data_IF_035214832320
#
_entry.id   IF_035214832320
#
_cell.length_a   1.000
_cell.length_b   1.000
_cell.length_c   1.000
_cell.angle_alpha   90.00
_cell.angle_beta   90.00
_cell.angle_gamma   90.00
#
_symmetry.space_group_name_H-M   'P 1'
#
loop_
_entity.id
_entity.type
_entity.pdbx_description
1 polymer ?
#
# COMPACT_ATOMS: atom_id res chain seq x y z
N UNK A 1 -68.86 10.36 -15.55
CA UNK A 1 -68.24 11.00 -15.02
C UNK A 1 -66.52 10.56 -14.48
N UNK A 2 -66.23 10.78 -15.39
CA UNK A 2 -64.82 9.73 -16.20
C UNK A 2 -63.24 10.69 -14.46
N UNK A 3 -62.81 10.27 -13.55
CA UNK A 3 -61.89 10.79 -13.36
C UNK A 3 -60.60 10.29 -13.89
N UNK A 4 -59.98 11.43 -14.18
CA UNK A 4 -58.42 11.52 -14.40
C UNK A 4 -57.20 11.39 -13.17
N UNK A 5 -56.68 10.75 -13.19
CA UNK A 5 -55.25 10.37 -12.19
C UNK A 5 -54.63 11.07 -12.87
N UNK A 6 -54.11 12.50 -12.25
CA UNK A 6 -52.58 12.87 -13.14
C UNK A 6 -51.60 12.20 -11.96
N UNK A 7 -50.81 11.99 -12.45
CA UNK A 7 -49.14 10.84 -11.94
C UNK A 7 -48.55 12.15 -12.04
N UNK A 8 -48.14 12.72 -11.05
CA UNK A 8 -47.13 14.25 -10.89
C UNK A 8 -45.89 12.92 -10.89
N UNK A 9 -45.29 13.09 -12.15
CA UNK A 9 -43.77 12.66 -11.97
C UNK A 9 -42.30 13.40 -11.58
N UNK A 10 -42.55 13.37 -10.25
CA UNK A 10 -41.41 14.00 -9.74
C UNK A 10 -40.09 13.78 -9.95
N UNK A 11 -39.56 14.47 -11.08
CA UNK A 11 -38.34 14.52 -11.71
C UNK A 11 -37.00 15.06 -10.47
N UNK A 12 -36.07 14.28 -9.98
CA UNK A 12 -35.69 14.84 -9.19
C UNK A 12 -34.42 15.23 -9.37
N UNK A 13 -34.27 16.79 -10.27
CA UNK A 13 -33.23 17.09 -10.62
C UNK A 13 -31.98 17.11 -9.84
N UNK A 14 -31.12 15.90 -9.78
CA UNK A 14 -30.10 15.88 -9.04
C UNK A 14 -29.29 17.38 -9.53
N UNK A 15 -29.24 18.11 -8.66
CA UNK A 15 -27.93 19.33 -8.61
C UNK A 15 -26.51 18.65 -8.45
N UNK A 16 -26.07 19.00 -9.55
CA UNK A 16 -24.56 19.02 -9.56
C UNK A 16 -24.03 19.38 -8.29
N UNK A 17 -23.54 19.20 -7.12
CA UNK A 17 -23.33 19.76 -6.67
C UNK A 17 -21.32 20.06 -6.91
N UNK A 18 -21.16 21.50 -6.96
CA UNK A 18 -20.56 22.28 -7.06
C UNK A 18 -19.38 21.28 -6.67
N UNK A 19 -18.12 21.25 -6.84
CA UNK A 19 -16.73 20.30 -5.32
C UNK A 19 -16.53 21.04 -4.53
N UNK A 20 -15.97 20.68 -3.50
CA UNK A 20 -15.89 21.60 -2.42
C UNK A 20 -14.42 22.50 -2.65
N UNK A 21 -14.57 23.68 -2.20
CA UNK A 21 -12.99 24.24 -2.76
C UNK A 21 -12.14 23.16 -2.05
N UNK A 22 -10.68 23.06 -2.26
CA UNK A 22 -9.73 23.15 -2.00
C UNK A 22 -9.16 23.74 -0.71
N UNK A 23 -8.74 23.27 0.09
CA UNK A 23 -8.51 24.02 1.63
C UNK A 23 -7.11 23.39 1.68
N UNK A 24 -6.43 24.15 2.31
CA UNK A 24 -4.68 24.09 2.75
C UNK A 24 -5.03 23.35 3.98
N UNK A 25 -3.91 22.39 4.55
CA UNK A 25 -4.23 21.57 5.56
C UNK A 25 -3.83 22.83 6.63
N UNK A 26 -4.18 22.78 8.05
CA UNK A 26 -3.85 24.09 9.08
C UNK A 26 -2.57 23.66 9.10
N UNK A 27 -2.67 24.57 10.34
CA UNK A 27 -0.82 25.07 10.69
C UNK A 27 0.02 23.98 11.23
N UNK A 28 1.18 23.65 11.32
CA UNK A 28 2.26 22.74 11.72
C UNK A 28 2.18 22.92 13.19
N UNK A 29 1.93 21.94 14.00
CA UNK A 29 1.90 22.08 15.66
C UNK A 29 3.18 21.87 16.33
N UNK A 30 3.81 20.98 15.76
CA UNK A 30 4.84 20.54 16.25
C UNK A 30 6.13 19.94 15.07
N UNK A 31 7.42 19.94 14.96
CA UNK A 31 7.96 19.39 13.92
C UNK A 31 9.24 18.72 15.21
N UNK A 32 9.56 17.53 14.58
CA UNK A 32 10.67 16.39 15.34
C UNK A 32 12.01 17.40 14.98
N UNK A 33 12.68 17.18 15.90
CA UNK A 33 13.93 17.55 15.98
C UNK A 33 14.70 16.46 15.50
N UNK A 34 15.05 15.56 15.27
CA UNK A 34 15.65 14.12 14.74
C UNK A 34 14.96 14.26 13.61
N UNK A 35 15.77 13.53 12.74
CA UNK A 35 15.78 13.37 11.07
C UNK A 35 15.72 11.70 11.40
N UNK A 36 14.91 11.08 10.20
CA UNK A 36 14.79 9.90 9.98
C UNK A 36 15.18 9.44 8.50
N UNK A 37 15.22 8.31 8.24
CA UNK A 37 15.48 8.43 6.66
C UNK A 37 14.67 7.74 6.10
N UNK A 38 14.09 6.76 6.57
CA UNK A 38 12.16 6.98 5.57
C UNK A 38 11.06 6.44 6.50
N UNK A 39 10.29 7.00 6.82
CA UNK A 39 9.14 6.70 7.20
C UNK A 39 7.86 6.01 6.51
N UNK A 40 8.05 4.60 7.18
CA UNK A 40 6.44 3.54 6.42
C UNK A 40 5.69 3.97 6.79
N UNK A 41 4.90 3.96 7.97
CA UNK A 41 4.20 4.23 8.71
C UNK A 41 4.13 4.71 10.46
N UNK A 42 3.27 5.24 10.75
CA UNK A 42 3.03 6.04 12.62
C UNK A 42 1.77 4.89 13.12
N UNK A 43 2.09 4.70 14.16
CA UNK A 43 0.98 4.79 15.15
C UNK A 43 1.01 5.60 16.30
N UNK A 44 -0.07 6.18 16.49
CA UNK A 44 -0.73 7.20 17.21
C UNK A 44 -0.67 6.63 18.60
N UNK A 45 -0.36 7.03 19.94
CA UNK A 45 -0.92 6.71 20.83
C UNK A 45 -1.16 7.65 21.83
N UNK A 46 -1.72 7.52 23.11
CA UNK A 46 -2.41 8.15 24.10
C UNK A 46 -1.40 9.71 24.16
N UNK A 47 -1.53 10.66 24.47
CA UNK A 47 -1.18 11.90 24.99
C UNK A 47 0.01 12.22 23.81
N UNK A 48 -0.58 11.97 22.58
CA UNK A 48 0.30 12.34 21.22
C UNK A 48 1.65 11.68 20.95
N UNK A 49 1.73 10.94 21.86
CA UNK A 49 3.21 9.50 21.83
C UNK A 49 2.67 9.42 20.52
N UNK A 50 3.99 8.14 19.60
CA UNK A 50 3.98 8.05 18.57
C UNK A 50 4.48 6.89 18.62
N UNK A 51 4.28 5.62 17.77
CA UNK A 51 5.47 4.84 17.40
C UNK A 51 5.80 5.22 15.67
N UNK A 52 7.25 5.22 15.21
CA UNK A 52 7.22 5.44 13.86
C UNK A 52 8.38 4.14 13.30
N UNK A 53 7.95 3.74 12.40
CA UNK A 53 8.77 2.80 11.58
C UNK A 53 9.95 3.70 10.23
N UNK A 54 11.15 3.84 11.20
CA UNK A 54 12.05 4.23 9.97
C UNK A 54 12.82 3.12 9.40
N UNK A 55 12.07 2.94 8.36
CA UNK A 55 12.47 1.25 7.25
C UNK A 55 13.75 1.12 6.82
N UNK A 56 14.48 2.08 6.14
CA UNK A 56 15.63 2.62 5.70
C UNK A 56 16.87 2.34 7.24
N UNK A 57 16.23 2.67 7.76
CA UNK A 57 17.53 2.62 9.52
C UNK A 57 17.27 1.44 9.79
N UNK A 58 16.16 0.66 9.46
CA UNK A 58 15.59 -0.36 10.34
C UNK A 58 15.24 -0.46 11.81
N UNK A 59 14.79 0.52 12.03
CA UNK A 59 14.33 0.62 14.04
C UNK A 59 12.65 1.48 13.66
N UNK A 60 12.34 0.85 14.44
CA UNK A 60 11.31 1.19 15.65
C UNK A 60 11.63 2.22 16.83
N UNK A 61 10.98 3.68 16.42
CA UNK A 61 10.83 4.64 17.54
C UNK A 61 10.02 4.56 18.11
N UNK A 62 9.68 5.15 19.48
CA UNK A 62 8.81 5.93 20.67
C UNK A 62 9.12 7.41 20.55
N UNK A 63 8.40 7.94 20.00
CA UNK A 63 8.74 9.64 19.94
C UNK A 63 7.49 10.47 21.22
N UNK A 64 7.90 10.80 21.95
CA UNK A 64 6.66 11.45 22.84
C UNK A 64 6.27 12.67 22.56
N UNK A 65 5.30 13.52 22.70
CA UNK A 65 3.94 14.99 22.03
C UNK A 65 5.09 15.55 21.36
N UNK A 66 5.80 16.29 21.72
CA UNK A 66 6.89 17.04 21.03
C UNK A 66 7.68 16.38 20.29
N UNK A 67 7.30 15.09 19.21
CA UNK A 67 7.75 14.40 18.42
C UNK A 67 9.32 14.66 19.04
N UNK A 68 10.23 14.25 19.48
CA UNK A 68 11.31 13.84 20.33
C UNK A 68 11.60 12.41 20.43
N UNK A 69 12.55 11.92 20.39
CA UNK A 69 12.39 10.45 20.37
C UNK A 69 12.65 10.04 22.04
N UNK A 70 11.95 9.55 22.62
CA UNK A 70 11.96 8.38 23.66
C UNK A 70 13.14 7.78 23.87
N UNK A 71 12.95 6.60 23.27
CA UNK A 71 13.25 5.18 23.14
C UNK A 71 13.43 4.52 22.15
N UNK A 72 14.37 3.72 21.09
CA UNK A 72 14.87 2.66 20.20
C UNK A 72 13.58 1.37 20.88
N UNK A 73 12.37 1.39 20.53
CA UNK A 73 11.83 -0.07 20.30
C UNK A 73 12.33 -1.32 20.03
N UNK A 74 12.23 -1.22 18.31
CA UNK A 74 13.90 -2.30 17.75
C UNK A 74 14.31 -1.80 17.03
N UNK A 75 16.02 -2.06 16.86
CA UNK A 75 16.56 -2.04 16.04
C UNK A 75 17.38 -3.30 14.83
N UNK A 76 18.35 -3.27 14.83
CA UNK A 76 19.25 -4.16 14.23
C UNK A 76 20.34 -4.45 15.18
N UNK A 77 20.78 -4.01 16.41
CA UNK A 77 21.46 -3.96 17.61
C UNK A 77 20.87 -4.72 18.36
N UNK A 78 22.34 -5.60 19.43
CA UNK A 78 22.24 -6.40 20.50
C UNK A 78 21.27 -5.93 21.53
N UNK A 79 21.33 -4.24 21.70
CA UNK A 79 20.39 -3.73 22.33
C UNK A 79 18.89 -4.26 22.74
N UNK A 80 18.68 -3.93 21.48
CA UNK A 80 17.20 -4.07 21.48
C UNK A 80 16.95 -5.94 20.53
N UNK A 81 18.00 -7.03 21.22
CA UNK A 81 17.95 -8.15 21.07
C UNK A 81 18.21 -8.30 18.87
N UNK A 82 18.27 -7.41 17.90
CA UNK A 82 18.00 -7.73 16.48
C UNK A 82 16.60 -7.69 16.98
N UNK A 83 16.17 -6.93 17.46
CA UNK A 83 14.64 -7.21 16.95
C UNK A 83 13.63 -7.00 15.87
N UNK A 84 14.34 -6.23 14.98
CA UNK A 84 14.09 -5.61 13.40
C UNK A 84 15.60 -6.51 12.63
N UNK A 85 14.72 -6.95 11.44
CA UNK A 85 15.75 -7.78 10.56
C UNK A 85 16.19 -7.05 9.63
N UNK A 86 16.51 -7.89 8.58
CA UNK A 86 17.07 -7.48 7.57
C UNK A 86 16.11 -6.87 6.12
N UNK A 87 14.89 -7.01 6.78
CA UNK A 87 13.83 -6.66 5.75
C UNK A 87 13.07 -5.64 6.52
N UNK A 88 12.46 -4.29 5.78
CA UNK A 88 11.31 -3.38 5.72
C UNK A 88 10.11 -4.53 6.80
N UNK A 89 10.00 -3.55 7.95
CA UNK A 89 8.38 -4.19 8.54
C UNK A 89 7.75 -3.09 8.56
N UNK A 90 6.80 -3.49 9.69
CA UNK A 90 4.87 -3.14 9.29
C UNK A 90 4.57 -3.00 10.60
N UNK A 91 4.10 -1.86 10.84
CA UNK A 91 3.21 -1.55 12.35
C UNK A 91 1.70 -1.67 12.22
N UNK A 92 1.10 -2.30 12.90
CA UNK A 92 -0.62 -2.65 13.27
C UNK A 92 -0.85 -2.12 14.24
N UNK A 93 -1.68 -1.62 14.12
CA UNK A 93 -2.73 -1.24 16.04
C UNK A 93 -3.47 -2.76 16.39
N UNK A 94 -3.10 -2.66 17.61
CA UNK A 94 -3.55 -3.81 17.42
C UNK A 94 -4.62 -3.32 19.16
N UNK A 95 -5.17 -4.55 20.08
CA UNK A 95 -6.22 -4.16 20.94
C UNK A 95 -5.45 -2.86 21.75
N UNK A 96 -6.66 -1.84 22.35
CA UNK A 96 -6.10 -0.75 22.97
C UNK A 96 -5.00 -0.50 22.09
N UNK A 97 -4.14 0.52 23.47
CA UNK A 97 -2.72 0.88 22.67
C UNK A 97 -1.32 0.34 22.51
N UNK A 98 -2.03 -0.96 22.69
CA UNK A 98 -0.58 -1.96 21.90
C UNK A 98 -0.63 -2.18 20.22
N UNK A 99 0.81 -1.97 20.01
CA UNK A 99 0.54 -2.03 18.19
C UNK A 99 1.34 -3.58 17.85
N UNK A 100 1.30 -4.21 16.68
CA UNK A 100 2.42 -4.98 16.33
C UNK A 100 3.49 -4.73 15.35
N UNK A 101 4.55 -5.10 15.58
CA UNK A 101 5.16 -4.93 14.53
C UNK A 101 5.31 -6.60 14.07
N UNK A 102 5.26 -5.87 12.69
CA UNK A 102 5.37 -7.14 11.47
C UNK A 102 7.36 -7.30 11.13
N UNK A 103 7.67 -8.48 11.25
CA UNK A 103 9.13 -8.56 11.09
C UNK A 103 8.89 -10.00 9.90
N UNK A 104 9.26 -9.34 8.32
CA UNK A 104 8.91 -10.34 7.78
C UNK A 104 10.50 -10.79 7.46
N UNK A 105 11.55 -10.74 8.20
CA UNK A 105 13.17 -11.35 8.14
C UNK A 105 12.54 -12.63 8.97
N UNK A 106 12.23 -12.66 10.17
CA UNK A 106 11.80 -13.57 11.18
C UNK A 106 10.58 -14.24 11.08
N UNK A 107 9.70 -13.76 9.83
CA UNK A 107 8.13 -14.39 10.21
C UNK A 107 7.43 -14.12 11.28
N UNK A 108 7.54 -13.31 11.83
CA UNK A 108 7.51 -12.99 13.79
C UNK A 108 6.26 -11.39 13.52
N UNK A 109 5.69 -11.66 14.31
CA UNK A 109 5.03 -10.30 14.83
C UNK A 109 5.38 -10.08 16.57
N UNK A 110 6.11 -9.12 16.87
CA UNK A 110 6.19 -8.43 18.10
C UNK A 110 5.49 -7.67 18.66
N UNK A 111 4.43 -7.82 19.69
CA UNK A 111 3.62 -7.27 20.45
C UNK A 111 4.47 -5.98 21.10
N UNK A 112 4.41 -4.83 21.36
CA UNK A 112 4.99 -3.60 21.37
C UNK A 112 3.36 -3.10 22.26
N UNK A 113 3.83 -2.84 23.59
CA UNK A 113 3.04 -2.01 24.95
C UNK A 113 3.07 -0.71 24.52
N UNK A 114 1.78 -0.07 25.17
CA UNK A 114 1.64 1.49 25.07
C UNK A 114 3.40 2.46 25.29
N UNK A 115 4.47 1.39 26.25
CA UNK A 115 5.53 2.15 26.37
C UNK A 115 6.39 1.78 25.67
N UNK A 116 6.00 1.15 24.77
CA UNK A 116 7.13 0.98 23.54
C UNK A 116 8.10 -0.72 23.92
N UNK A 117 7.72 -0.92 24.93
CA UNK A 117 8.33 -2.19 25.37
C UNK A 117 7.57 -3.41 24.37
N UNK A 118 8.59 -4.45 23.84
CA UNK A 118 8.20 -5.73 23.22
C UNK A 118 7.54 -6.53 24.50
N UNK A 119 6.57 -7.20 24.61
CA UNK A 119 5.59 -7.80 25.57
C UNK A 119 5.43 -9.36 25.31
N UNK A 120 5.48 -9.51 23.92
CA UNK A 120 5.16 -10.59 23.14
C UNK A 120 5.83 -10.89 21.69
N UNK A 121 6.41 -12.10 21.64
CA UNK A 121 6.51 -12.63 20.34
C UNK A 121 5.35 -13.95 19.18
N UNK A 122 5.13 -13.56 18.47
CA UNK A 122 3.73 -14.30 17.56
C UNK A 122 4.43 -14.82 16.40
N UNK A 123 3.64 -15.45 15.91
CA UNK A 123 4.21 -16.36 14.49
C UNK A 123 3.29 -15.50 13.69
N UNK A 124 4.16 -14.86 12.41
CA UNK A 124 3.03 -14.54 11.03
C UNK A 124 1.61 -15.51 10.82
N UNK A 125 0.39 -15.03 10.57
CA UNK A 125 -0.48 -15.71 9.97
C UNK A 125 -0.47 -17.25 8.98
N UNK A 126 0.53 -16.76 7.63
CA UNK A 126 1.56 -17.50 6.93
C UNK A 126 2.49 -17.06 6.77
N UNK A 127 3.32 -18.00 6.12
CA UNK A 127 4.77 -17.23 5.95
C UNK A 127 5.14 -16.76 4.64
N UNK A 128 3.37 -16.99 3.16
CA UNK A 128 3.81 -16.25 2.17
C UNK A 128 3.01 -14.55 2.37
N UNK A 129 2.23 -14.76 3.56
CA UNK A 129 1.31 -13.48 3.56
C UNK A 129 2.13 -12.50 4.78
N UNK A 130 3.24 -12.65 4.75
CA UNK A 130 4.06 -11.81 5.62
C UNK A 130 4.51 -10.37 4.99
N UNK A 131 4.97 -10.52 3.69
CA UNK A 131 4.67 -9.28 2.69
C UNK A 131 3.44 -8.27 2.38
N UNK A 132 2.53 -8.79 3.22
CA UNK A 132 0.96 -8.46 2.82
C UNK A 132 0.87 -7.37 4.32
N UNK A 133 1.33 -7.80 5.07
CA UNK A 133 1.10 -7.29 6.85
C UNK A 133 1.96 -6.19 6.98
N UNK A 134 2.98 -5.47 6.13
CA UNK A 134 4.11 -4.21 6.38
C UNK A 134 3.12 -3.06 5.99
N UNK A 135 2.02 -3.31 5.28
CA UNK A 135 1.08 -2.12 4.76
C UNK A 135 1.78 -1.89 3.44
N UNK A 136 1.55 0.20 3.29
CA UNK A 136 2.27 0.39 1.71
C UNK A 136 1.11 0.02 0.50
N UNK A 137 1.56 -0.24 -0.43
CA UNK A 137 0.64 -0.45 -1.86
C UNK A 137 -0.17 -1.33 -1.56
N UNK A 138 -0.04 -2.38 -0.88
CA UNK A 138 -1.34 -2.85 -0.45
C UNK A 138 -2.20 -2.79 0.47
N UNK A 139 -2.84 -1.63 0.62
CA UNK A 139 -3.30 -0.93 2.00
C UNK A 139 -2.79 -1.31 3.23
N UNK A 140 -3.58 -1.03 4.31
CA UNK A 140 -3.19 -1.22 5.29
C UNK A 140 -4.11 -1.79 6.31
N UNK A 141 -3.07 -2.90 6.72
CA UNK A 141 -4.12 -4.11 7.89
C UNK A 141 -4.43 -3.71 8.99
N UNK A 142 -5.11 -4.65 9.67
CA UNK A 142 -5.68 -3.72 10.78
C UNK A 142 -6.85 -4.99 11.36
N UNK A 143 -6.72 -4.67 12.86
CA UNK A 143 -8.01 -5.69 13.23
C UNK A 143 -9.23 -5.05 13.29
N UNK A 144 -10.24 -6.41 13.17
CA UNK A 144 -11.95 -5.68 13.16
C UNK A 144 -12.12 -5.76 14.76
N UNK A 145 -13.45 -5.31 15.08
CA UNK A 145 -13.84 -5.21 16.25
C UNK A 145 -14.00 -6.94 17.35
N UNK A 146 -14.23 -7.37 16.46
CA UNK A 146 -13.97 -9.22 16.66
C UNK A 146 -12.99 -9.68 16.82
N UNK A 147 -11.30 -8.97 16.38
CA UNK A 147 -10.33 -8.79 16.88
C UNK A 147 -9.51 -9.90 15.93
N UNK A 148 -10.13 -10.32 14.72
CA UNK A 148 -9.51 -10.78 14.03
C UNK A 148 -8.47 -9.78 12.61
N UNK A 149 -7.67 -10.09 12.16
CA UNK A 149 -6.67 -9.55 11.26
C UNK A 149 -7.14 -9.65 10.12
N UNK A 150 -7.65 -8.28 9.49
CA UNK A 150 -8.31 -7.97 8.34
C UNK A 150 -6.60 -7.44 7.58
N UNK A 151 -6.38 -8.30 6.48
CA UNK A 151 -5.32 -7.76 5.16
C UNK A 151 -5.75 -8.16 3.91
N UNK A 152 -4.93 -7.46 2.77
CA UNK A 152 -5.48 -8.52 1.79
C UNK A 152 -4.37 -9.73 1.20
N UNK A 153 -4.86 -11.05 0.70
CA UNK A 153 -3.85 -11.94 0.53
C UNK A 153 -3.20 -11.51 -0.82
N UNK A 154 -1.89 -12.58 -0.99
CA UNK A 154 -1.25 -12.35 -2.04
C UNK A 154 -1.71 -13.66 -3.16
N UNK A 155 -1.40 -12.76 -4.26
CA UNK A 155 -1.89 -13.68 -5.06
C UNK A 155 -1.15 -14.78 -4.91
N UNK A 156 -2.33 -15.94 -5.88
CA UNK A 156 -1.95 -17.05 -5.64
C UNK A 156 -1.27 -17.64 -7.06
N UNK A 157 0.16 -17.64 -6.52
CA UNK A 157 0.97 -17.97 -6.97
C UNK A 157 0.91 -19.57 -7.83
N UNK A 158 0.49 -20.31 -7.45
CA UNK A 158 0.26 -21.67 -7.50
C UNK A 158 -0.24 -22.08 -9.08
N UNK A 159 -0.85 -21.57 -9.60
CA UNK A 159 -1.44 -21.39 -10.78
C UNK A 159 -0.33 -22.01 -11.85
N UNK A 160 0.92 -21.26 -11.69
CA UNK A 160 2.16 -20.89 -12.39
C UNK A 160 2.66 -22.87 -12.45
N UNK A 161 2.66 -23.17 -11.46
CA UNK A 161 2.99 -25.10 -11.36
C UNK A 161 2.07 -25.72 -12.62
N UNK A 162 2.34 -25.67 -13.71
CA UNK A 162 2.75 -27.53 -14.74
C UNK A 162 0.87 -27.34 -14.76
N UNK A 163 0.94 -27.32 -16.58
CA UNK A 163 -0.24 -28.33 -17.13
C UNK A 163 0.19 -29.42 -16.22
N UNK A 164 -0.51 -30.53 -16.37
CA UNK A 164 -0.75 -31.70 -16.13
C UNK A 164 -0.12 -32.60 -17.91
N UNK A 165 1.02 -32.93 -17.55
CA UNK A 165 1.28 -34.01 -18.54
C UNK A 165 2.23 -33.46 -19.60
N UNK A 166 2.75 -32.83 -19.69
CA UNK A 166 3.61 -31.66 -20.52
C UNK A 166 5.00 -31.92 -20.24
N UNK A 167 5.72 -32.58 -21.13
CA UNK A 167 7.05 -32.25 -21.38
C UNK A 167 7.86 -30.36 -21.39
N UNK A 168 9.09 -30.62 -20.65
CA UNK A 168 9.27 -29.43 -20.18
C UNK A 168 9.27 -28.10 -21.02
N UNK A 169 8.72 -27.91 -21.99
CA UNK A 169 8.40 -26.48 -22.43
C UNK A 169 8.09 -24.92 -21.52
N UNK A 170 8.46 -24.16 -21.31
CA UNK A 170 8.31 -23.17 -20.35
C UNK A 170 6.64 -22.67 -21.43
N UNK A 171 5.16 -22.61 -20.59
CA UNK A 171 4.35 -21.91 -21.05
C UNK A 171 4.47 -20.31 -20.65
N UNK A 172 3.57 -19.71 -21.38
CA UNK A 172 4.00 -18.11 -21.84
C UNK A 172 4.00 -17.71 -20.47
N UNK A 173 4.09 -16.43 -20.73
CA UNK A 173 4.25 -15.31 -18.89
C UNK A 173 3.45 -16.04 -18.00
N UNK A 174 3.54 -15.73 -17.15
CA UNK A 174 2.33 -16.59 -15.69
C UNK A 174 1.66 -15.53 -15.76
N UNK A 175 0.21 -15.93 -15.97
CA UNK A 175 -1.10 -15.17 -16.01
C UNK A 175 -1.15 -14.79 -14.36
N UNK A 176 -1.10 -13.41 -14.25
CA UNK A 176 -1.55 -12.72 -12.64
C UNK A 176 -3.02 -12.16 -12.88
N UNK A 177 -3.70 -13.06 -11.62
CA UNK A 177 -4.79 -12.74 -11.47
C UNK A 177 -5.35 -10.90 -10.95
N UNK A 178 -5.93 -10.51 -12.05
CA UNK A 178 -6.51 -9.04 -11.90
C UNK A 178 -7.33 -8.83 -10.63
N UNK A 179 -7.50 -9.33 -9.75
CA UNK A 179 -8.44 -9.84 -8.40
C UNK A 179 -7.23 -9.67 -7.51
N UNK A 180 -7.70 -9.30 -6.25
CA UNK A 180 -6.98 -10.01 -5.05
C UNK A 180 -8.01 -10.36 -3.93
N UNK A 181 -7.82 -10.86 -2.81
CA UNK A 181 -9.05 -11.33 -1.68
C UNK A 181 -8.64 -10.44 -1.08
N UNK A 182 -9.13 -9.90 0.04
CA UNK A 182 -8.97 -9.40 1.25
C UNK A 182 -9.62 -10.69 2.40
N UNK A 183 -8.86 -11.03 3.00
CA UNK A 183 -8.88 -11.96 4.42
C UNK A 183 -9.22 -11.69 5.41
N UNK A 184 -9.82 -12.75 6.72
CA UNK A 184 -9.83 -12.17 7.87
C UNK A 184 -9.08 -13.93 8.45
N UNK A 185 -8.18 -13.56 8.99
CA UNK A 185 -7.43 -14.09 10.31
C UNK A 185 -7.65 -14.02 11.22
N UNK A 186 -8.25 -15.43 12.22
CA UNK A 186 -7.81 -15.93 13.52
C UNK A 186 -7.08 -15.98 14.34
N UNK A 187 -6.13 -15.23 14.94
CA UNK A 187 -5.19 -15.45 15.74
C UNK A 187 -5.21 -16.60 16.47
N UNK A 188 -6.28 -17.11 17.15
CA UNK A 188 -6.70 -18.13 18.26
C UNK A 188 -6.36 -19.34 17.50
N UNK A 189 -7.55 -19.69 16.35
CA UNK A 189 -7.64 -21.06 15.70
C UNK A 189 -7.14 -21.04 14.52
N UNK A 190 -6.14 -19.63 14.11
CA UNK A 190 -5.00 -20.35 12.84
C UNK A 190 -6.19 -20.13 11.34
N UNK A 191 -7.31 -19.62 11.51
CA UNK A 191 -8.51 -19.89 10.26
C UNK A 191 -8.28 -18.36 9.59
N UNK A 192 -8.22 -18.87 8.59
CA UNK A 192 -8.62 -17.74 7.27
C UNK A 192 -9.48 -17.58 6.65
N UNK A 193 -10.68 -16.73 6.31
CA UNK A 193 -11.51 -16.48 5.76
C UNK A 193 -11.41 -15.86 5.06
N UNK A 194 -11.80 -15.88 3.34
CA UNK A 194 -11.77 -14.97 2.38
C UNK A 194 -13.37 -14.17 2.93
N UNK A 195 -12.96 -13.09 2.52
CA UNK A 195 -14.44 -11.96 2.64
C UNK A 195 -14.80 -11.33 1.48
N UNK A 196 -13.74 -10.74 0.51
CA UNK A 196 -13.92 -10.11 -0.73
C UNK A 196 -13.09 -9.90 -1.54
N UNK A 197 -13.20 -9.99 -2.65
CA UNK A 197 -12.29 -9.74 -3.57
C UNK A 197 -12.25 -8.14 -4.45
N UNK A 198 -11.23 -7.74 -5.06
CA UNK A 198 -11.12 -6.06 -5.11
C UNK A 198 -10.07 -6.25 -6.43
N UNK A 199 -10.46 -5.26 -7.15
CA UNK A 199 -9.73 -5.72 -8.76
C UNK A 199 -8.54 -5.04 -8.61
N UNK A 200 -7.43 -5.47 -8.79
CA UNK A 200 -5.84 -5.09 -9.08
C UNK A 200 -5.34 -4.61 -10.16
N UNK A 201 -4.09 -3.82 -10.20
CA UNK A 201 -3.49 -3.47 -11.92
C UNK A 201 -3.32 -4.36 -12.56
N UNK A 202 -3.15 -4.43 -14.23
CA UNK A 202 -2.64 -5.52 -14.91
C UNK A 202 -1.33 -5.32 -14.62
N UNK A 203 -0.84 -6.06 -14.23
CA UNK A 203 0.85 -6.51 -14.40
C UNK A 203 1.39 -7.08 -15.85
N UNK A 204 1.93 -5.92 -16.25
CA UNK A 204 2.64 -6.66 -17.68
C UNK A 204 3.88 -7.55 -17.56
N UNK A 205 4.34 -8.92 -17.73
CA UNK A 205 5.48 -9.40 -17.75
C UNK A 205 5.43 -9.66 -19.20
N UNK A 206 7.51 -9.37 -19.59
CA UNK A 206 8.32 -9.89 -20.56
C UNK A 206 9.20 -11.02 -20.10
N UNK A 207 9.31 -12.01 -20.86
CA UNK A 207 9.77 -13.03 -20.56
C UNK A 207 10.96 -13.30 -21.81
N UNK A 208 12.27 -12.94 -21.14
CA UNK A 208 13.31 -13.03 -22.14
C UNK A 208 14.65 -14.56 -22.00
N UNK A 209 14.84 -14.89 -22.35
CA UNK A 209 16.09 -16.13 -22.59
C UNK A 209 17.19 -15.53 -22.60
N UNK A 210 17.82 -15.15 -21.69
CA UNK A 210 19.49 -15.10 -21.76
C UNK A 210 20.06 -15.94 -21.97
N UNK A 211 21.65 -15.69 -23.05
CA UNK A 211 22.63 -16.36 -23.54
C UNK A 211 22.64 -17.42 -22.67
N UNK A 212 22.78 -17.55 -21.79
CA UNK A 212 23.02 -18.65 -20.52
C UNK A 212 21.87 -19.87 -20.24
N UNK A 213 20.75 -19.68 -21.13
CA UNK A 213 19.82 -20.61 -21.27
C UNK A 213 18.78 -20.15 -19.83
N UNK A 214 18.91 -19.10 -19.01
CA UNK A 214 18.00 -18.71 -17.74
C UNK A 214 17.25 -17.77 -18.46
N UNK A 215 15.55 -18.41 -17.88
CA UNK A 215 14.49 -17.43 -17.71
C UNK A 215 14.37 -15.71 -17.18
N UNK A 216 14.82 -14.75 -18.07
CA UNK A 216 14.40 -14.18 -17.26
C UNK A 216 12.87 -13.18 -17.26
N UNK A 217 11.75 -12.98 -16.23
CA UNK A 217 10.79 -12.47 -16.08
C UNK A 217 11.32 -11.01 -15.72
N UNK A 218 10.46 -10.10 -16.43
CA UNK A 218 10.47 -8.76 -16.63
C UNK A 218 9.19 -7.56 -16.15
N UNK A 219 8.78 -7.47 -15.59
CA UNK A 219 7.66 -6.90 -15.09
C UNK A 219 7.81 -5.40 -15.53
N UNK A 220 6.74 -4.68 -16.80
CA UNK A 220 6.46 -3.71 -17.23
C UNK A 220 6.44 -2.57 -16.22
N UNK A 221 6.69 -1.64 -16.06
CA UNK A 221 6.03 -0.42 -15.23
C UNK A 221 5.42 0.37 -15.47
N UNK A 222 3.62 0.31 -15.09
CA UNK A 222 3.29 1.21 -15.48
C UNK A 222 2.45 2.07 -14.72
N UNK A 223 3.01 3.80 -15.15
CA UNK A 223 2.73 4.70 -14.29
C UNK A 223 1.56 5.36 -13.81
N UNK A 224 0.29 4.70 -14.53
CA UNK A 224 -1.03 4.83 -14.07
C UNK A 224 -1.73 3.35 -14.06
N UNK A 225 -1.71 2.84 -13.17
CA UNK A 225 -2.47 1.43 -13.00
C UNK A 225 -3.32 1.70 -12.44
N UNK A 226 -4.69 1.26 -13.13
CA UNK A 226 -6.09 1.11 -12.85
C UNK A 226 -6.01 -0.04 -12.12
N UNK A 227 -6.58 0.35 -10.19
CA UNK A 227 -6.89 -0.82 -9.74
C UNK A 227 -7.91 -0.13 -8.54
N UNK A 228 -8.64 -0.72 -7.45
CA UNK A 228 -9.62 -0.60 -6.99
C UNK A 228 -8.23 -0.50 -5.71
N UNK A 229 -8.56 0.33 -4.50
CA UNK A 229 -8.20 0.70 -3.21
C UNK A 229 -9.17 -0.58 -2.19
N UNK A 230 -9.01 0.15 -0.95
CA UNK A 230 -9.05 -0.30 -0.32
C UNK A 230 -8.79 -0.13 1.87
N UNK A 231 -9.58 -0.32 2.60
CA UNK A 231 -9.36 0.59 3.73
C UNK A 231 -10.62 -0.34 4.80
N UNK A 232 -9.39 -0.79 6.11
CA UNK A 232 -10.64 -1.21 7.22
C UNK A 232 -10.91 -0.02 7.98
N UNK A 233 -12.28 0.49 8.63
CA UNK A 233 -12.43 1.29 9.20
C UNK A 233 -12.64 0.85 10.08
N UNK A 234 -12.92 1.83 11.34
CA UNK A 234 -12.80 1.59 13.06
C UNK A 234 -14.04 0.39 13.49
N UNK A 235 -14.88 0.59 12.76
CA UNK A 235 -16.30 -0.90 12.77
C UNK A 235 -15.76 -1.90 12.54
N UNK A 236 -14.94 -1.97 11.49
CA UNK A 236 -15.02 -3.32 11.07
C UNK A 236 -15.24 -3.06 9.79
N UNK A 237 -15.96 -2.19 9.04
CA UNK A 237 -16.53 -2.11 7.77
C UNK A 237 -15.18 -2.34 6.79
N UNK A 238 -15.42 -2.63 5.75
CA UNK A 238 -14.42 -2.42 4.83
C UNK A 238 -14.91 -1.93 3.24
N UNK A 239 -13.80 -0.61 3.55
CA UNK A 239 -13.93 0.33 2.22
C UNK A 239 -13.48 -0.12 1.16
N UNK A 240 -14.41 -0.24 -0.57
CA UNK A 240 -13.80 -0.78 -1.18
C UNK A 240 -13.66 0.58 -2.17
N UNK A 241 -12.68 1.35 -2.57
CA UNK A 241 -12.71 2.70 -3.45
C UNK A 241 -12.39 1.79 -4.71
N UNK A 242 -13.45 2.09 -5.68
CA UNK A 242 -13.49 1.90 -6.76
C UNK A 242 -12.95 2.30 -8.05
N UNK A 243 -12.01 2.68 -8.63
CA UNK A 243 -11.32 2.96 -9.76
C UNK A 243 -12.03 3.28 -10.99
N UNK A 244 -12.93 2.47 -11.56
CA UNK A 244 -13.60 2.73 -12.65
C UNK A 244 -14.33 3.62 -12.95
N UNK A 245 -15.11 4.45 -11.36
CA UNK A 245 -16.00 5.18 -11.80
C UNK A 245 -16.19 5.81 -10.54
N UNK A 246 -15.33 5.52 -9.65
CA UNK A 246 -14.85 6.86 -8.98
C UNK A 246 -16.17 7.12 -7.71
N UNK A 247 -16.73 5.52 -7.08
CA UNK A 247 -17.08 5.70 -6.24
C UNK A 247 -16.61 4.69 -5.07
N UNK A 248 -17.29 4.42 -3.72
CA UNK A 248 -17.05 3.73 -2.39
C UNK A 248 -18.19 2.56 -2.45
N UNK A 249 -17.98 1.44 -1.93
CA UNK A 249 -18.66 0.21 -1.66
C UNK A 249 -18.37 -0.04 -0.70
N UNK A 250 -18.92 -0.12 0.07
CA UNK A 250 -18.93 -0.27 1.85
C UNK A 250 -19.75 -1.59 2.82
N UNK A 251 -18.59 -3.02 2.83
CA UNK A 251 -18.96 -4.11 3.23
C UNK A 251 -18.91 -4.24 4.57
N UNK A 252 -20.35 -4.49 5.61
CA UNK A 252 -19.85 -4.03 6.95
C UNK A 252 -19.75 -5.76 7.36
N UNK A 253 -19.03 -6.03 8.56
CA UNK A 253 -18.97 -7.25 8.97
C UNK A 253 -20.07 -8.15 9.23
N UNK A 254 -21.30 -8.21 9.07
CA UNK A 254 -22.37 -8.82 8.53
C UNK A 254 -22.35 -9.10 7.40
N UNK A 255 -21.60 -8.91 6.81
CA UNK A 255 -21.49 -9.25 5.13
C UNK A 255 -22.66 -8.29 4.43
N UNK A 256 -23.06 -7.20 4.79
CA UNK A 256 -24.32 -6.32 4.12
C UNK A 256 -23.62 -5.43 3.17
N UNK A 257 -23.15 -5.53 1.55
CA UNK A 257 -22.77 -4.55 0.80
C UNK A 257 -23.32 -3.51 -0.03
N UNK A 258 -22.92 -2.29 0.11
CA UNK A 258 -23.88 -1.15 0.26
C UNK A 258 -22.87 -0.17 -0.41
N UNK A 259 -23.11 0.22 -1.60
CA UNK A 259 -22.70 1.29 -2.59
C UNK A 259 -22.97 2.75 -2.61
N UNK A 260 -21.62 3.63 -2.47
CA UNK A 260 -22.10 4.97 -2.08
C UNK A 260 -22.10 5.30 -3.45
N UNK A 261 -23.45 6.81 -3.87
CA UNK A 261 -22.86 7.10 -5.12
C UNK A 261 -21.67 7.54 -5.70
N UNK A 262 -21.23 8.10 -6.90
CA UNK A 262 -20.11 8.40 -7.56
C UNK A 262 -19.50 9.71 -7.17
N UNK A 263 -18.21 9.67 -6.51
CA UNK A 263 -18.03 10.93 -6.10
C UNK A 263 -17.35 11.90 -7.50
N UNK A 264 -17.60 13.11 -7.35
CA UNK A 264 -18.02 13.99 -8.41
C UNK A 264 -16.14 14.33 -8.45
N UNK A 265 -15.53 14.04 -9.48
CA UNK A 265 -14.39 14.35 -9.91
C UNK A 265 -14.21 14.98 -11.08
N UNK A 266 -12.83 16.26 -11.30
CA UNK A 266 -13.01 16.64 -12.81
C UNK A 266 -12.21 15.50 -13.70
N UNK A 267 -12.23 14.49 -14.43
CA UNK A 267 -12.04 14.05 -15.38
C UNK A 267 -10.74 14.15 -16.33
N UNK A 268 -9.67 13.65 -16.67
CA UNK A 268 -8.91 14.28 -17.46
C UNK A 268 -8.75 13.43 -18.56
N UNK A 269 -9.01 13.33 -19.85
CA UNK A 269 -8.71 12.96 -21.01
C UNK A 269 -7.44 12.77 -21.49
N UNK A 270 -7.16 11.76 -21.31
CA UNK A 270 -5.73 11.96 -21.87
C UNK A 270 -5.51 11.61 -23.84
N UNK A 271 -5.13 12.56 -24.50
CA UNK A 271 -4.55 12.17 -26.02
C UNK A 271 -3.55 10.80 -26.30
N UNK A 272 -3.91 10.37 -27.23
CA UNK A 272 -2.29 9.66 -27.72
C UNK A 272 -0.76 10.52 -27.61
N UNK A 273 -1.16 11.89 -28.10
CA UNK A 273 -0.21 12.76 -27.60
C UNK A 273 0.15 12.82 -26.41
N UNK A 274 -0.90 12.81 -25.59
CA UNK A 274 -0.87 13.57 -23.91
C UNK A 274 -0.17 11.90 -23.78
N UNK A 275 -0.62 10.85 -23.85
CA UNK A 275 -0.26 9.55 -23.13
C UNK A 275 1.53 9.09 -23.40
N UNK A 276 2.07 9.60 -24.90
CA UNK A 276 3.06 9.33 -25.07
C UNK A 276 4.29 10.62 -24.18
N UNK A 277 3.53 11.85 -24.16
CA UNK A 277 4.69 12.92 -23.14
C UNK A 277 4.26 12.40 -21.88
N UNK A 278 3.30 11.94 -21.46
CA UNK A 278 3.14 11.34 -19.63
C UNK A 278 4.46 9.92 -19.53
N UNK A 279 4.49 9.16 -20.86
CA UNK A 279 5.28 8.47 -20.03
C UNK A 279 6.49 8.61 -20.13
N UNK A 280 6.88 9.45 -21.98
CA UNK A 280 8.61 10.25 -21.46
C UNK A 280 8.66 10.99 -20.06
N UNK A 281 7.83 11.49 -19.33
CA UNK A 281 7.67 12.44 -18.36
C UNK A 281 8.18 11.57 -17.36
N UNK A 282 7.43 10.32 -17.52
CA UNK A 282 7.47 9.09 -16.00
C UNK A 282 8.57 8.99 -16.16
N UNK A 283 9.18 7.98 -17.31
CA UNK A 283 10.64 7.82 -17.43
C UNK A 283 11.64 8.64 -16.94
N UNK A 284 11.58 9.80 -17.25
CA UNK A 284 12.83 10.91 -16.81
C UNK A 284 12.74 10.92 -15.41
N UNK A 285 11.89 11.01 -14.70
CA UNK A 285 11.43 11.73 -13.20
C UNK A 285 11.42 9.82 -12.20
N UNK A 286 11.07 8.77 -12.62
CA UNK A 286 11.93 7.78 -11.96
C UNK A 286 13.38 7.34 -12.50
N UNK A 287 14.21 7.46 -13.24
CA UNK A 287 15.30 7.71 -13.51
C UNK A 287 15.98 8.47 -12.50
N UNK A 288 15.77 9.35 -12.39
CA UNK A 288 16.30 10.25 -11.77
C UNK A 288 16.29 10.28 -10.08
N UNK A 289 14.78 9.50 -9.56
CA UNK A 289 14.36 8.64 -8.17
C UNK A 289 15.36 7.64 -8.34
N UNK A 290 15.61 6.83 -9.11
CA UNK A 290 16.48 5.90 -9.57
C UNK A 290 17.92 5.80 -8.68
N UNK A 291 18.08 7.02 -9.79
CA UNK A 291 19.86 7.38 -9.78
C UNK A 291 20.04 8.29 -7.85
N UNK A 292 18.90 8.71 -7.45
CA UNK A 292 19.11 9.63 -6.28
C UNK A 292 19.36 8.12 -4.76
N UNK A 293 18.71 7.24 -5.24
CA UNK A 293 18.69 6.31 -4.62
C UNK A 293 17.06 6.14 -3.47
N UNK A 294 16.12 7.29 -4.04
CA UNK A 294 15.51 7.52 -3.70
C UNK A 294 14.48 6.38 -3.75
N UNK A 295 14.54 5.21 -4.67
CA UNK A 295 13.54 4.37 -5.15
C UNK A 295 13.39 3.61 -3.66
N UNK A 296 12.26 3.37 -3.09
CA UNK A 296 12.07 2.81 -2.35
C UNK A 296 10.45 2.89 -1.95
N UNK A 297 9.71 1.55 -1.27
CA UNK A 297 8.58 1.63 -0.88
C UNK A 297 8.21 3.11 0.20
N UNK A 298 8.05 4.25 -1.04
CA UNK A 298 7.18 5.45 -0.46
C UNK A 298 5.30 5.20 -0.82
N UNK A 299 4.58 5.75 -0.12
CA UNK A 299 3.28 6.03 -0.52
C UNK A 299 2.95 6.78 -1.44
N UNK A 300 2.75 6.58 -2.76
CA UNK A 300 2.62 6.89 -4.12
C UNK A 300 3.99 5.67 -5.00
N UNK A 301 4.82 4.80 -4.24
CA UNK A 301 6.13 4.61 -5.01
C UNK A 301 5.35 3.09 -5.54
N UNK A 302 4.37 2.76 -6.03
CA UNK A 302 3.21 1.64 -6.96
C UNK A 302 4.02 1.13 -7.96
N UNK A 303 5.48 0.66 -7.92
CA UNK A 303 6.58 0.03 -9.04
C UNK A 303 7.52 -0.38 -8.87
N UNK A 304 7.97 -1.30 -7.69
CA UNK A 304 8.87 -2.12 -7.80
C UNK A 304 8.65 -3.27 -8.69
N UNK A 305 9.57 -2.97 -9.58
CA UNK A 305 9.38 -4.44 -10.28
C UNK A 305 9.63 -5.95 -9.76
N UNK A 306 8.54 -6.69 -10.00
CA UNK A 306 8.93 -7.92 -9.61
C UNK A 306 9.99 -8.73 -10.54
N UNK A 307 10.89 -9.10 -10.30
CA UNK A 307 11.24 -10.06 -10.73
C UNK A 307 11.86 -10.95 -10.02
N UNK A 308 10.73 -12.00 -11.17
CA UNK A 308 11.44 -13.58 -11.16
C UNK A 308 12.13 -14.00 -11.67
N UNK A 309 12.72 -14.70 -11.11
CA UNK A 309 14.08 -15.55 -11.58
C UNK A 309 13.61 -16.88 -11.22
N UNK A 310 13.48 -17.91 -12.69
CA UNK A 310 13.44 -18.92 -12.64
C UNK A 310 14.39 -19.71 -12.68
N UNK A 311 15.07 -20.59 -12.48
CA UNK A 311 16.80 -21.13 -12.51
C UNK A 311 16.33 -22.40 -13.04
N UNK A 312 16.94 -22.85 -13.53
CA UNK A 312 17.33 -24.31 -14.80
C UNK A 312 18.16 -24.98 -13.29
N UNK A 313 18.75 -26.38 -13.94
CA UNK A 313 19.18 -27.30 -12.55
C UNK A 313 20.42 -26.51 -12.90
N UNK A 314 21.07 -26.45 -11.26
CA UNK A 314 22.32 -26.12 -10.91
C UNK A 314 23.41 -26.78 -11.16
N UNK A 315 24.41 -25.94 -11.87
CA UNK A 315 25.91 -26.94 -12.17
C UNK A 315 26.76 -25.54 -11.64
N UNK A 316 27.02 -25.47 -11.06
CA UNK A 316 28.20 -24.15 -10.63
C UNK A 316 28.29 -24.07 -9.09
N UNK A 317 29.76 -23.80 -8.15
CA UNK A 317 29.92 -23.67 -7.33
C UNK A 317 29.51 -22.08 -6.76
N UNK A 318 29.32 -22.10 -5.69
CA UNK A 318 28.91 -20.37 -5.33
C UNK A 318 27.89 -20.00 -4.62
N UNK A 319 27.41 -20.04 -3.24
CA UNK A 319 26.26 -19.63 -2.42
C UNK A 319 25.17 -20.72 -1.92
N UNK A 320 25.61 -21.07 -0.98
CA UNK A 320 24.88 -22.28 0.33
C UNK A 320 23.85 -21.30 0.85
N UNK A 321 23.15 -21.41 0.72
CA UNK A 321 21.61 -20.97 2.42
C UNK A 321 20.83 -22.43 1.86
N UNK A 322 21.35 -23.57 3.45
CA UNK A 322 20.41 -24.91 2.96
C UNK A 322 19.47 -24.73 4.01
N UNK A 323 18.16 -25.03 3.59
CA UNK A 323 17.40 -25.60 4.44
C UNK A 323 16.68 -26.85 4.28
N UNK A 324 16.72 -27.91 4.80
CA UNK A 324 16.66 -29.38 5.05
C UNK A 324 14.80 -29.51 4.71
N UNK A 325 14.41 -30.36 3.93
CA UNK A 325 13.48 -30.69 3.39
C UNK A 325 13.61 -32.20 2.68
N UNK A 326 13.16 -32.91 2.66
CA UNK A 326 13.14 -33.97 1.85
C UNK A 326 12.15 -33.78 0.89
N UNK A 327 11.83 -34.08 -0.23
CA UNK A 327 11.53 -34.40 -1.71
C UNK A 327 11.90 -33.76 -2.93
N UNK A 328 12.27 -34.49 -3.70
CA UNK A 328 13.29 -33.95 -4.58
C UNK A 328 11.65 -33.65 -5.76
N UNK A 329 12.38 -31.69 -5.45
CA UNK A 329 12.36 -30.91 -7.40
C UNK A 329 12.14 -29.48 -6.51
N UNK A 330 14.09 -29.13 -6.85
CA UNK A 330 14.13 -28.00 -5.97
C UNK A 330 14.09 -26.83 -6.71
N UNK A 331 12.86 -26.36 -6.53
CA UNK A 331 12.77 -24.69 -7.61
C UNK A 331 12.65 -24.07 -6.19
N UNK A 332 13.74 -22.81 -6.15
CA UNK A 332 14.25 -21.90 -5.77
C UNK A 332 12.89 -20.77 -6.22
N UNK A 333 12.27 -20.22 -5.72
CA UNK A 333 11.48 -19.24 -5.81
C UNK A 333 12.07 -17.93 -5.19
N UNK A 334 12.92 -16.95 -5.72
CA UNK A 334 13.79 -16.05 -5.22
C UNK A 334 12.92 -14.80 -5.76
N UNK A 335 12.60 -14.42 -4.84
CA UNK A 335 11.70 -12.84 -4.98
C UNK A 335 13.04 -11.97 -4.75
N UNK A 336 13.78 -11.11 -5.49
CA UNK A 336 14.79 -10.98 -5.46
C UNK A 336 14.56 -9.11 -5.19
N UNK A 337 14.52 -8.97 -3.72
CA UNK A 337 14.90 -7.45 -3.63
C UNK A 337 16.40 -7.42 -4.52
N UNK A 338 17.08 -6.16 -4.84
CA UNK A 338 17.59 -5.64 -5.29
C UNK A 338 18.91 -6.19 -5.54
N UNK A 339 19.57 -6.49 -7.31
CA UNK A 339 20.82 -7.00 -7.55
C UNK A 339 21.65 -6.56 -6.84
N UNK A 340 22.80 -7.74 -6.01
CA UNK A 340 24.30 -8.02 -5.68
C UNK A 340 25.21 -7.12 -6.26
N UNK A 341 24.66 -6.15 -7.69
CA UNK A 341 25.58 -5.49 -8.37
C UNK A 341 25.50 -4.34 -8.54
N UNK A 342 24.82 -3.81 -7.69
CA UNK A 342 25.01 -2.90 -7.60
C UNK A 342 24.35 -1.52 -9.26
N UNK A 343 23.64 -2.11 -9.82
CA UNK A 343 22.94 -1.69 -11.05
C UNK A 343 21.44 -2.18 -11.09
N UNK A 344 20.92 -1.75 -10.81
CA UNK A 344 19.31 -1.93 -11.33
C UNK A 344 18.89 -2.14 -12.65
N UNK A 345 18.27 -2.93 -13.26
CA UNK A 345 17.74 -3.35 -14.43
C UNK A 345 17.17 -2.42 -15.17
N UNK A 346 17.06 -2.13 -16.75
CA UNK A 346 17.00 -1.22 -17.32
C UNK A 346 15.27 -1.00 -17.04
N UNK A 347 14.57 0.30 -16.98
CA UNK A 347 13.61 0.35 -16.79
C UNK A 347 12.41 0.21 -18.17
N UNK A 348 11.47 -0.65 -17.57
CA UNK A 348 11.10 -1.03 -19.38
C UNK A 348 9.39 -0.05 -18.84
N UNK A 349 8.79 0.38 -19.95
CA UNK A 349 7.88 1.21 -19.66
C UNK A 349 6.66 0.18 -20.14
N UNK A 350 5.34 0.39 -19.65
CA UNK A 350 4.46 -0.16 -20.60
C UNK A 350 4.30 0.60 -21.84
N UNK A 351 4.18 0.39 -22.98
CA UNK A 351 3.73 1.37 -24.55
C UNK A 351 2.14 2.32 -23.94
N UNK A 352 2.37 3.36 -25.09
CA UNK A 352 1.43 4.48 -24.56
C UNK A 352 0.08 4.22 -24.68
N UNK A 353 -0.09 3.22 -25.52
CA UNK A 353 -1.68 2.66 -25.53
C UNK A 353 -2.09 2.36 -25.03
N UNK A 354 -1.28 1.58 -23.92
CA UNK A 354 -1.81 0.80 -23.12
C UNK A 354 -2.24 1.86 -21.50
N UNK A 355 -1.96 2.88 -22.34
CA UNK A 355 -2.49 4.05 -20.62
C UNK A 355 -3.79 4.01 -21.29
N UNK A 356 -4.16 4.36 -19.80
CA UNK A 356 -6.24 4.69 -20.10
C UNK A 356 -6.46 6.08 -20.46
N UNK A 357 -7.54 6.26 -21.08
CA UNK A 357 -7.89 7.20 -21.95
C UNK A 357 -8.56 8.28 -21.31
N UNK A 358 -8.86 7.77 -19.89
CA UNK A 358 -8.95 9.22 -18.55
C UNK A 358 -7.71 8.52 -17.54
N UNK A 359 -7.28 9.85 -17.24
CA UNK A 359 -6.29 9.47 -15.68
C UNK A 359 -7.37 9.35 -14.60
N UNK A 360 -6.92 7.84 -13.98
CA UNK A 360 -7.61 7.67 -12.80
C UNK A 360 -7.54 8.70 -11.72
N UNK A 361 -9.03 8.90 -11.41
CA UNK A 361 -9.00 9.82 -9.86
C UNK A 361 -7.67 9.18 -8.81
N UNK A 362 -7.40 8.40 -8.86
CA UNK A 362 -6.68 7.95 -7.63
C UNK A 362 -5.62 6.83 -8.38
N UNK A 363 -4.59 6.43 -7.28
CA UNK A 363 -3.60 5.09 -7.52
C UNK A 363 -3.59 3.88 -6.44
N UNK A 364 -3.51 3.05 -6.73
CA UNK A 364 -3.52 2.22 -5.82
C UNK A 364 -2.75 2.30 -4.36
N UNK A 365 -3.51 1.67 -3.26
CA UNK A 365 -2.32 2.48 -2.06
C UNK A 365 -2.47 4.11 -1.81
N UNK A 366 -3.35 4.94 -2.39
CA UNK A 366 -3.79 6.08 -1.77
C UNK A 366 -4.69 6.09 -1.08
N UNK A 367 -5.49 5.36 -0.16
CA UNK A 367 -6.75 5.18 0.92
C UNK A 367 -6.46 5.29 1.90
N UNK A 368 -6.37 6.29 2.67
CA UNK A 368 -5.98 6.22 4.21
C UNK A 368 -7.19 6.20 5.12
N UNK A 369 -7.17 6.29 6.39
CA UNK A 369 -8.42 6.17 6.84
C UNK A 369 -7.80 6.98 8.50
N UNK A 370 -8.61 8.37 8.45
CA UNK A 370 -8.75 9.31 10.00
C UNK A 370 -9.28 8.45 10.73
N UNK A 371 -8.92 9.13 12.36
CA UNK A 371 -9.27 8.49 13.79
C UNK A 371 -10.51 8.29 13.79
N UNK A 372 -11.79 9.35 12.87
CA UNK A 372 -12.87 9.45 12.39
C UNK A 372 -13.92 8.54 11.98
N UNK A 373 -12.75 7.66 10.91
CA UNK A 373 -13.41 6.70 10.36
C UNK A 373 -13.62 7.32 8.50
N UNK A 374 -13.03 8.56 8.36
CA UNK A 374 -13.57 9.59 6.83
C UNK A 374 -12.15 8.73 6.25
N UNK A 375 -12.54 8.42 4.71
CA UNK A 375 -11.47 8.06 3.82
C UNK A 375 -10.70 9.54 3.43
N UNK A 376 -9.64 9.56 3.51
CA UNK A 376 -8.29 10.30 2.72
C UNK A 376 -8.04 9.51 1.80
N UNK A 377 -8.61 9.78 0.26
CA UNK A 377 -8.21 9.35 -0.97
C UNK A 377 -7.06 10.60 -1.66
N UNK A 378 -5.71 10.24 -1.69
CA UNK A 378 -4.95 10.77 -2.46
C UNK A 378 -5.25 10.85 -4.01
N UNK A 379 -5.65 11.94 -4.46
CA UNK A 379 -5.76 12.15 -6.40
C UNK A 379 -4.77 11.88 -6.87
N UNK A 380 -5.21 11.64 -8.03
CA UNK A 380 -3.88 12.05 -9.28
C UNK A 380 -4.11 13.53 -9.76
N UNK A 381 -4.99 14.23 -8.97
CA UNK A 381 -4.90 15.68 -9.39
C UNK A 381 -4.29 16.55 -9.14
N UNK A 382 -3.32 17.54 -8.86
CA UNK A 382 -2.50 18.35 -8.58
C UNK A 382 -2.61 19.67 -8.86
N UNK A 383 -2.67 20.52 -7.74
CA UNK A 383 -3.35 22.22 -7.68
C UNK A 383 -1.89 22.67 -7.46
N UNK A 384 -1.48 23.61 -8.23
CA UNK A 384 -0.17 24.09 -7.96
C UNK A 384 0.88 23.13 -8.03
N UNK A 385 1.01 22.11 -8.73
CA UNK A 385 2.25 21.36 -8.24
C UNK A 385 2.04 20.41 -6.97
N UNK A 386 1.12 20.59 -5.99
CA UNK A 386 0.63 19.53 -5.03
C UNK A 386 -0.68 18.69 -4.99
N UNK A 387 -0.08 17.84 -4.39
CA UNK A 387 -0.99 16.70 -4.64
C UNK A 387 -2.49 16.80 -3.39
N UNK A 388 -3.87 17.07 -4.12
CA UNK A 388 -4.77 16.69 -3.60
C UNK A 388 -5.29 15.66 -2.59
N UNK A 389 -5.85 15.52 -1.47
CA UNK A 389 -6.81 14.37 -0.83
C UNK A 389 -8.43 14.64 -0.89
N UNK A 390 -8.96 13.77 -1.40
CA UNK A 390 -10.26 14.27 -1.55
C UNK A 390 -10.43 13.27 0.67
N UNK A 391 -11.72 14.10 0.79
CA UNK A 391 -12.10 13.35 2.15
C UNK A 391 -13.69 12.99 2.11
N UNK A 392 -13.62 11.56 2.12
CA UNK A 392 -15.06 11.15 2.40
C UNK A 392 -15.44 10.64 3.28
N UNK A 393 -16.80 10.53 3.75
CA UNK A 393 -17.11 10.36 4.66
C UNK A 393 -17.49 8.93 4.95
N UNK A 394 -18.43 8.42 5.63
CA UNK A 394 -18.75 6.76 6.54
C UNK A 394 -19.85 6.71 5.32
N UNK A 395 -20.63 7.63 4.49
CA UNK A 395 -21.46 7.52 3.15
C UNK A 395 -20.89 7.70 2.17
N UNK A 396 -19.77 7.66 1.85
CA UNK A 396 -19.00 7.86 1.10
C UNK A 396 -19.42 9.29 -0.18
N UNK A 397 -19.66 10.20 0.85
CA UNK A 397 -19.79 11.75 0.32
C UNK A 397 -18.91 12.15 0.51
N UNK A 398 -18.09 12.87 -0.93
CA UNK A 398 -17.47 13.93 -0.73
C UNK A 398 -17.33 15.55 0.32
N UNK A 399 -16.93 15.40 1.17
CA UNK A 399 -17.03 16.62 2.32
C UNK A 399 -16.12 17.08 2.31
N UNK A 400 -14.90 17.15 2.14
CA UNK A 400 -13.29 17.82 1.72
C UNK A 400 -12.92 17.68 0.72
N UNK A 401 -11.91 18.47 0.62
CA UNK A 401 -10.75 17.88 -0.80
C UNK A 401 -9.42 19.24 0.17
N UNK A 402 -8.33 18.35 0.27
CA UNK A 402 -7.00 18.93 1.63
C UNK A 402 -5.89 18.86 0.15
N UNK A 403 -5.37 19.83 0.68
CA UNK A 403 -3.98 20.22 -0.07
C UNK A 403 -2.96 20.18 0.95
N UNK A 404 -2.08 19.58 0.70
CA UNK A 404 -1.03 19.47 1.61
C UNK A 404 0.24 20.33 1.07
N UNK A 405 1.35 20.81 1.92
CA UNK A 405 1.98 21.57 1.34
C UNK A 405 3.25 20.78 0.07
N UNK A 406 3.97 21.54 0.13
CA UNK A 406 4.88 20.98 -1.01
C UNK A 406 5.73 19.94 -0.17
N UNK A 407 6.47 19.13 -1.25
CA UNK A 407 7.33 17.63 -0.44
C UNK A 407 6.92 17.36 0.78
N UNK A 408 5.85 17.02 1.05
CA UNK A 408 5.33 16.53 2.22
C UNK A 408 4.06 15.49 1.92
N UNK A 409 4.21 14.36 2.76
CA UNK A 409 3.72 13.06 2.34
C UNK A 409 2.69 12.76 3.73
N UNK A 410 1.98 12.03 3.20
CA UNK A 410 0.87 11.84 4.87
C UNK A 410 0.49 10.51 5.16
N UNK A 411 1.62 10.56 6.19
CA UNK A 411 2.21 9.31 6.92
C UNK A 411 0.88 8.68 7.86
N UNK A 412 0.11 9.06 8.31
CA UNK A 412 -0.93 8.84 9.59
C UNK A 412 -2.02 9.53 10.18
N UNK A 413 -2.70 9.56 11.10
CA UNK A 413 -3.47 10.38 11.93
C UNK A 413 -3.68 9.83 13.35
N UNK A 414 -3.80 11.02 14.04
CA UNK A 414 -4.02 10.65 15.10
C UNK A 414 -5.13 11.58 16.14
N UNK A 415 -5.12 11.54 17.49
CA UNK A 415 -6.65 11.93 18.13
C UNK A 415 -6.63 13.68 17.89
N UNK A 416 -7.88 14.50 17.86
CA UNK A 416 -8.32 15.48 17.64
C UNK A 416 -8.01 16.30 16.68
N UNK A 417 -8.18 15.34 15.42
CA UNK A 417 -7.84 15.57 14.16
C UNK A 417 -6.12 16.09 13.59
N UNK A 418 -5.08 15.36 14.34
CA UNK A 418 -4.17 15.64 13.95
C UNK A 418 -3.17 14.58 13.12
N UNK A 419 -2.84 15.42 11.61
CA UNK A 419 -2.19 14.99 10.42
C UNK A 419 -0.47 14.78 10.91
N UNK A 420 0.00 13.02 10.76
CA UNK A 420 1.03 13.64 10.44
C UNK A 420 1.82 13.78 9.04
N UNK A 421 2.87 14.12 8.89
CA UNK A 421 3.63 13.99 8.13
C UNK A 421 5.00 14.05 7.59
N UNK A 422 5.28 13.34 6.74
CA UNK A 422 6.65 13.66 6.04
C UNK A 422 7.35 14.48 5.35
N UNK A 423 8.30 15.23 5.62
CA UNK A 423 8.64 16.21 4.69
C UNK A 423 9.59 15.75 4.60
N UNK A 424 10.27 15.61 3.02
CA UNK A 424 11.23 14.86 2.39
C UNK A 424 12.17 16.15 2.36
N UNK A 425 13.71 15.86 2.80
CA UNK A 425 14.61 17.16 2.84
C UNK A 425 16.09 16.09 2.56
N UNK A 426 16.26 15.85 1.17
CA UNK A 426 17.12 15.42 0.29
C UNK A 426 17.01 13.87 0.35
N UNK A 427 17.64 13.16 1.37
CA UNK A 427 17.78 11.69 1.74
C UNK A 427 17.51 11.62 3.47
N UNK A 428 16.69 12.45 3.72
CA UNK A 428 16.17 12.68 4.91
C UNK A 428 14.91 12.70 5.15
N UNK A 429 14.30 12.55 6.55
CA UNK A 429 12.45 12.63 6.52
C UNK A 429 12.60 13.38 8.03
N UNK A 430 11.53 14.62 7.65
CA UNK A 430 11.44 15.10 9.34
C UNK A 430 9.84 14.71 9.33
N UNK A 431 9.37 14.87 10.70
CA UNK A 431 8.71 14.18 10.71
C UNK A 431 7.62 15.80 11.04
N UNK A 432 6.67 16.23 10.97
CA UNK A 432 5.49 17.08 11.55
C UNK A 432 4.28 16.85 11.86
N UNK A 433 3.86 17.65 13.00
CA UNK A 433 2.33 17.41 13.04
C UNK A 433 1.79 18.71 12.75
N UNK A 434 0.30 18.30 12.29
CA UNK A 434 -0.43 19.62 11.54
C UNK A 434 -1.95 19.10 12.17
N UNK A 435 -2.33 19.82 11.90
CA UNK A 435 -4.38 19.92 11.94
C UNK A 435 -4.96 19.97 10.82
N UNK A 436 -6.11 19.38 10.59
CA UNK A 436 -7.26 19.73 10.05
C UNK A 436 -7.79 21.02 10.65
N UNK A 437 -8.28 21.58 9.49
CA UNK A 437 -8.79 22.72 9.83
C UNK A 437 -10.46 22.57 9.83
#
# INVERSE_FOLDING_TARGET
MVFAVGVVASTRTYSQSSLPPVRQLGPVTAVAKDSLSAVAGIRALPNGRLLVNDIRSRRVLLLDSTLSVVTVVADTTSATANAYGVRPGGLIPFHGDSTLFVDPASLSMLLIDANGKIVRVMSAPRAQDIGFLIGGPFGAPGFDPSGKLVYRAPPNFQAFARAPGGSGAPLGPPAIPESAAIVRFDLASRKVDTVTFFRTPKIVMNVSRSPDGNMRVMSQFNPLPQGDDWALLPDGTIALVRTRDYHVDFLSPDGKLTSAPKVPYPWERLTDSGKVAFIDSARVAIEKQRASGQFGFGPGGGGGGVQVTVGGPAGGPGGATRAGGADGANRTVTTVGAPATGQLPPLQMIPATDLPDYRPAFLPGATRVDTDGNLWIRTTQNVDGRPVYNVLNRKGELVDRVQLPANRVLVGFGEGGAVYLAVLEGRNVVLERARVR
#
